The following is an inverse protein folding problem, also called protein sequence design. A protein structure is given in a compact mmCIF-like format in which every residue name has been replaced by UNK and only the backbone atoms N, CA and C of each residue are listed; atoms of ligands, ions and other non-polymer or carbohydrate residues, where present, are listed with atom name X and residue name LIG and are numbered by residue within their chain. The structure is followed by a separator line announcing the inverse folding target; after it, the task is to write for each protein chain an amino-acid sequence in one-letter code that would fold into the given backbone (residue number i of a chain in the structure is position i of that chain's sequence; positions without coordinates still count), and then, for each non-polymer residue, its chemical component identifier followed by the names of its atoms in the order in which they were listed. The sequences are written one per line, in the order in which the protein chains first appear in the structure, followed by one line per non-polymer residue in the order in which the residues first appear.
data_IF_229539426102
#
_entry.id   IF_229539426102
#
_cell.length_a   1.000
_cell.length_b   1.000
_cell.length_c   1.000
_cell.angle_alpha   90.00
_cell.angle_beta   90.00
_cell.angle_gamma   90.00
#
_symmetry.space_group_name_H-M   'P 1'
#
loop_
_entity.id
_entity.type
_entity.pdbx_description
1 polymer ?
#
# COMPACT_ATOMS: atom_id res chain seq x y z
N UNK A 1 11.70 -18.29 10.66
CA UNK A 1 11.18 -17.28 11.32
C UNK A 1 10.58 -16.07 10.28
N UNK A 2 9.25 -16.14 11.08
CA UNK A 2 7.83 -15.18 10.54
C UNK A 2 8.57 -14.14 10.21
N UNK A 3 9.02 -13.36 8.56
CA UNK A 3 9.40 -12.01 8.32
C UNK A 3 8.04 -11.82 8.82
N UNK A 4 7.88 -10.03 9.47
CA UNK A 4 7.06 -9.57 10.15
C UNK A 4 6.63 -8.77 9.11
N UNK A 5 5.42 -9.46 8.01
CA UNK A 5 5.03 -9.15 6.73
C UNK A 5 3.58 -8.42 6.53
N UNK A 6 3.60 -7.02 6.03
CA UNK A 6 2.53 -6.26 5.73
C UNK A 6 2.16 -6.49 4.48
N UNK A 7 0.85 -6.92 3.63
CA UNK A 7 0.28 -6.81 2.58
C UNK A 7 -0.37 -5.76 2.39
N UNK A 8 -0.54 -5.19 1.25
CA UNK A 8 -1.22 -3.57 0.67
C UNK A 8 -1.37 -4.27 -0.22
N UNK A 9 -2.91 -4.14 -0.31
CA UNK A 9 -3.89 -4.09 -1.47
C UNK A 9 -3.83 -2.58 -2.14
N UNK A 10 -3.28 -2.43 -3.73
CA UNK A 10 -3.45 -1.07 -4.00
C UNK A 10 -4.79 -1.71 -5.02
N UNK A 11 -6.10 -0.89 -5.06
CA UNK A 11 -6.71 -0.52 -5.95
C UNK A 11 -6.62 0.47 -6.77
N UNK A 12 -7.02 0.78 -8.21
CA UNK A 12 -6.79 2.13 -9.06
C UNK A 12 -7.75 2.30 -9.75
N UNK A 13 -8.45 3.63 -9.45
CA UNK A 13 -9.49 4.33 -10.05
C UNK A 13 -8.76 5.76 -10.71
N UNK A 14 -9.99 6.22 -11.76
CA UNK A 14 -9.72 7.13 -12.83
C UNK A 14 -8.97 8.54 -11.55
N UNK A 15 -9.49 8.54 -10.47
CA UNK A 15 -8.98 9.69 -9.85
C UNK A 15 -8.32 9.65 -8.45
N UNK A 16 -7.61 8.46 -8.17
CA UNK A 16 -6.88 7.58 -6.76
C UNK A 16 -6.38 6.32 -7.01
N UNK A 17 -5.41 6.45 -6.13
CA UNK A 17 -4.83 4.79 -5.49
C UNK A 17 -5.63 4.49 -4.13
N UNK A 18 -5.96 3.55 -3.94
CA UNK A 18 -6.87 3.37 -2.91
C UNK A 18 -5.85 2.16 -2.04
N UNK A 19 -5.90 2.22 -1.30
CA UNK A 19 -4.17 1.35 -0.33
C UNK A 19 -5.16 0.86 0.77
N UNK A 20 -5.12 -0.47 0.86
CA UNK A 20 -5.40 -1.19 2.07
C UNK A 20 -4.50 -2.54 2.50
N UNK A 21 -3.63 -2.01 3.73
CA UNK A 21 -2.89 -2.78 4.63
C UNK A 21 -3.68 -3.64 6.16
N UNK A 22 -3.06 -5.17 5.51
CA UNK A 22 -3.85 -5.64 6.53
C UNK A 22 -2.48 -6.34 7.46
N UNK A 23 -2.96 -6.96 9.09
CA UNK A 23 -1.57 -7.08 10.06
C UNK A 23 -2.12 -8.10 10.49
N UNK A 24 -1.99 -9.02 9.58
CA UNK A 24 -2.29 -10.99 10.05
C UNK A 24 -1.80 -10.27 11.85
N UNK A 25 -1.28 -10.24 12.27
CA UNK A 25 -1.35 -10.13 13.80
C UNK A 25 -2.08 -9.84 14.62
N UNK A 26 -2.46 -8.59 14.49
CA UNK A 26 -3.61 -7.66 15.10
C UNK A 26 -4.96 -7.92 14.41
N UNK A 27 -5.18 -8.66 13.55
CA UNK A 27 -6.37 -8.13 12.56
C UNK A 27 -6.42 -6.53 11.90
N UNK A 28 -6.04 -6.04 12.68
CA UNK A 28 -5.88 -4.35 11.69
C UNK A 28 -6.05 -4.23 10.95
N UNK A 29 -6.90 -3.50 10.17
CA UNK A 29 -7.15 -2.82 8.55
C UNK A 29 -6.29 -1.33 8.70
N UNK A 30 -5.53 -0.96 7.79
CA UNK A 30 -5.02 0.84 7.68
C UNK A 30 -5.53 0.68 5.97
N UNK A 31 -6.85 1.74 6.08
CA UNK A 31 -7.11 2.35 4.42
C UNK A 31 -6.23 3.70 4.73
N UNK A 32 -6.14 4.14 2.92
CA UNK A 32 -5.66 5.12 2.76
C UNK A 32 -5.94 5.30 1.34
N UNK A 33 -6.15 7.05 0.76
CA UNK A 33 -5.87 7.04 -0.62
C UNK A 33 -4.80 7.79 -1.14
N UNK A 34 -4.57 7.25 -2.32
CA UNK A 34 -3.65 9.19 -2.99
C UNK A 34 -4.01 9.14 -4.47
N UNK A 35 -3.02 10.40 -4.81
CA UNK A 35 -3.72 11.09 -6.17
C UNK A 35 -2.77 9.50 -7.04
N UNK A 36 -3.40 9.57 -8.57
CA UNK A 36 -3.28 8.28 -9.48
C UNK A 36 -1.91 8.58 -10.08
N UNK A 37 -0.87 9.01 -9.42
CA UNK A 37 0.83 9.91 -9.86
C UNK A 37 1.50 8.79 -9.00
N UNK A 38 2.72 8.70 -10.20
CA UNK A 38 3.91 7.65 -9.52
C UNK A 38 4.35 8.54 -8.09
N UNK A 39 4.23 9.95 -7.56
CA UNK A 39 4.43 10.84 -6.65
C UNK A 39 3.74 10.26 -5.68
N UNK A 40 2.46 10.26 -5.74
CA UNK A 40 1.45 9.99 -4.83
C UNK A 40 1.63 8.65 -5.04
N UNK A 41 1.82 7.30 -5.15
CA UNK A 41 1.82 6.59 -5.05
C UNK A 41 3.37 6.20 -4.27
N UNK A 42 4.33 6.37 -4.55
CA UNK A 42 5.77 6.28 -3.68
C UNK A 42 5.22 7.10 -2.25
N UNK A 43 4.93 8.26 -2.24
CA UNK A 43 5.03 8.72 -0.80
C UNK A 43 4.27 8.00 -0.05
N UNK A 44 3.05 7.74 -0.52
CA UNK A 44 2.09 7.09 0.14
C UNK A 44 2.96 5.55 0.98
N UNK A 45 3.18 4.70 -0.17
CA UNK A 45 3.97 3.91 0.23
C UNK A 45 5.35 3.91 1.17
N UNK A 46 6.18 5.14 0.85
CA UNK A 46 7.40 5.89 2.20
C UNK A 46 6.67 5.98 3.38
N UNK A 47 5.28 6.56 3.57
CA UNK A 47 4.66 6.62 4.26
C UNK A 47 3.93 5.20 5.18
N UNK A 48 3.70 4.25 4.91
CA UNK A 48 3.37 3.03 5.27
C UNK A 48 4.60 2.36 5.75
N UNK A 49 6.16 2.57 5.27
CA UNK A 49 7.13 1.80 5.32
C UNK A 49 7.37 2.23 6.64
N UNK A 50 7.55 3.95 6.52
CA UNK A 50 7.94 4.76 8.17
C UNK A 50 7.02 4.26 9.14
N UNK A 51 5.70 3.98 8.95
CA UNK A 51 4.92 3.38 10.33
C UNK A 51 5.29 2.33 10.99
N UNK A 52 5.90 1.23 10.05
CA UNK A 52 6.29 -0.02 10.11
C UNK A 52 7.78 -0.61 9.65
N UNK A 53 8.76 0.64 10.66
CA UNK A 53 10.29 0.05 9.93
C UNK A 53 11.11 -1.04 10.13
N UNK A 54 10.08 -2.41 11.18
CA UNK A 54 10.52 -3.28 11.29
C UNK A 54 9.88 -4.70 10.75
N UNK A 55 8.70 -4.03 9.51
CA UNK A 55 8.16 -4.71 9.01
C UNK A 55 8.41 -4.92 7.47
N UNK A 56 8.51 -5.50 6.43
CA UNK A 56 8.45 -5.93 5.33
C UNK A 56 7.32 -5.52 4.39
N UNK A 57 7.05 -4.53 3.65
CA UNK A 57 5.89 -4.45 2.94
C UNK A 57 6.39 -5.37 1.68
N UNK A 58 4.72 -6.49 1.06
CA UNK A 58 4.41 -7.12 -0.20
C UNK A 58 3.20 -6.12 -0.67
N UNK A 59 3.99 -5.75 -1.92
CA UNK A 59 2.26 -5.01 -2.30
C UNK A 59 1.56 -6.07 -3.65
N UNK A 60 0.46 -5.93 -3.64
CA UNK A 60 -0.44 -6.49 -4.79
C UNK A 60 -1.52 -5.74 -4.81
N UNK A 61 -0.86 -5.34 -6.85
CA UNK A 61 -2.15 -4.57 -7.10
C UNK A 61 -3.02 -4.66 -8.31
N UNK A 62 -3.84 -4.26 -8.99
CA UNK A 62 -4.43 -5.01 -9.71
C UNK A 62 -3.99 -3.96 -11.11
N UNK A 63 -3.61 -4.62 -12.27
CA UNK A 63 -2.97 -4.08 -12.91
C UNK A 63 -3.52 -3.02 -14.04
N UNK A 64 -3.40 -1.68 -13.83
CA UNK A 64 -4.06 -0.92 -14.23
C UNK A 64 -3.31 -0.16 -15.03
N UNK A 65 -3.68 0.81 -16.65
CA UNK A 65 -2.81 1.42 -17.00
C UNK A 65 -2.59 2.94 -16.41
N UNK A 66 -1.40 3.03 -15.66
CA UNK A 66 -0.38 3.95 -15.33
C UNK A 66 -0.08 4.29 -16.99
N UNK A 67 -1.06 5.28 -17.22
CA UNK A 67 -0.98 5.82 -18.26
C UNK A 67 1.11 6.66 -18.84
N UNK A 68 1.03 6.45 -19.64
CA UNK A 68 2.42 6.93 -20.77
C UNK A 68 2.37 8.56 -20.42
#
# INVERSE_FOLDING_TARGET
MSKNLIYVGVDVDDNSFHFTAYFPKTGEVLESKARPTAKGLISKMEGIKKKFPDHTLKICYEATYIGR
#
